data_IF_190182674073
#
_entry.id   IF_190182674073
#
_cell.length_a   1.000
_cell.length_b   1.000
_cell.length_c   1.000
_cell.angle_alpha   90.00
_cell.angle_beta   90.00
_cell.angle_gamma   90.00
#
_symmetry.space_group_name_H-M   'P 1'
#
loop_
_entity.id
_entity.type
_entity.pdbx_description
1 polymer ?
#
# COMPACT_ATOMS: atom_id res chain seq x y z
N UNK A 1 7.94 -45.61 5.79
CA UNK A 1 8.85 -44.84 4.82
C UNK A 1 8.08 -43.25 5.08
N UNK A 2 8.93 -42.46 6.25
CA UNK A 2 8.22 -41.15 5.91
C UNK A 2 9.13 -40.25 4.65
N UNK A 3 8.31 -39.71 3.86
CA UNK A 3 8.57 -38.64 2.87
C UNK A 3 7.61 -37.51 3.06
N UNK A 4 7.87 -36.15 3.25
CA UNK A 4 7.93 -35.18 3.26
C UNK A 4 6.67 -34.30 3.19
N UNK A 5 7.04 -33.53 4.52
CA UNK A 5 5.96 -32.16 5.09
C UNK A 5 6.37 -31.54 3.78
N UNK A 6 5.25 -31.04 3.02
CA UNK A 6 4.71 -30.01 2.45
C UNK A 6 5.65 -28.69 2.78
N UNK A 7 6.39 -28.14 2.34
CA UNK A 7 6.74 -26.76 2.12
C UNK A 7 5.99 -26.11 1.65
N UNK A 8 4.75 -25.33 2.54
CA UNK A 8 3.95 -24.51 2.68
C UNK A 8 4.07 -23.38 2.52
N UNK A 9 4.55 -23.19 1.30
CA UNK A 9 4.47 -21.28 1.07
C UNK A 9 3.61 -20.32 1.75
N UNK A 10 4.17 -19.34 2.65
CA UNK A 10 3.17 -18.38 3.41
C UNK A 10 3.99 -17.41 2.93
N UNK A 11 3.17 -16.28 2.42
CA UNK A 11 3.36 -14.96 2.35
C UNK A 11 4.13 -14.22 3.12
N UNK A 12 3.43 -14.53 4.65
CA UNK A 12 4.52 -14.04 5.74
C UNK A 12 5.75 -13.74 5.52
N UNK A 13 6.39 -14.90 4.91
CA UNK A 13 7.97 -15.60 5.14
C UNK A 13 8.21 -14.93 4.17
N UNK A 14 9.32 -14.47 4.16
CA UNK A 14 10.22 -13.97 2.63
C UNK A 14 10.46 -15.41 1.64
N UNK A 15 10.39 -14.66 0.46
CA UNK A 15 10.72 -16.48 -0.72
C UNK A 15 11.82 -17.13 -0.66
N UNK A 16 12.40 -18.19 -0.71
CA UNK A 16 13.77 -18.84 -0.46
C UNK A 16 14.39 -18.75 -1.60
N UNK A 17 13.95 -17.21 -2.62
CA UNK A 17 14.96 -17.00 -4.01
C UNK A 17 14.76 -15.58 -3.28
N UNK A 18 16.41 -15.34 -3.12
CA UNK A 18 16.33 -13.50 -2.58
C UNK A 18 16.15 -12.77 -3.62
N UNK A 19 16.64 -12.93 -5.05
CA UNK A 19 16.01 -12.12 -5.81
C UNK A 19 14.61 -11.85 -5.94
N UNK A 20 13.91 -13.19 -5.58
CA UNK A 20 12.13 -12.90 -6.45
C UNK A 20 11.96 -12.28 -4.89
N UNK A 21 12.55 -12.36 -4.11
CA UNK A 21 11.90 -11.76 -2.61
C UNK A 21 12.54 -10.00 -2.85
N UNK A 22 13.63 -10.08 -2.88
CA UNK A 22 14.14 -8.62 -3.85
C UNK A 22 12.81 -7.88 -4.69
N UNK A 23 12.80 -8.81 -5.43
CA UNK A 23 11.69 -8.14 -6.89
C UNK A 23 10.36 -7.76 -5.84
N UNK A 24 10.04 -8.91 -4.69
CA UNK A 24 8.85 -8.62 -4.47
C UNK A 24 8.78 -6.82 -3.81
N UNK A 25 9.51 -7.07 -2.80
CA UNK A 25 10.06 -5.51 -2.07
C UNK A 25 10.03 -4.31 -2.69
N UNK A 26 10.81 -4.40 -3.95
CA UNK A 26 10.78 -3.21 -4.70
C UNK A 26 9.54 -3.20 -5.58
N UNK A 27 8.82 -3.99 -6.14
CA UNK A 27 7.55 -3.93 -6.60
C UNK A 27 6.41 -3.52 -5.64
N UNK A 28 6.22 -3.93 -4.28
CA UNK A 28 5.42 -3.37 -3.52
C UNK A 28 6.27 -1.94 -2.62
N UNK A 29 7.02 -1.53 -3.28
CA UNK A 29 7.87 -0.01 -2.18
C UNK A 29 7.64 1.25 -3.26
N UNK A 30 9.61 0.74 -3.51
CA UNK A 30 9.67 1.80 -4.51
C UNK A 30 9.70 2.03 -6.04
N UNK A 31 9.32 0.89 -6.71
CA UNK A 31 8.68 0.57 -7.89
C UNK A 31 7.40 0.15 -8.34
N UNK A 32 6.27 1.12 -7.07
CA UNK A 32 4.96 0.74 -7.15
C UNK A 32 4.48 0.86 -8.51
N UNK A 33 4.09 -0.97 -8.90
CA UNK A 33 3.64 -0.93 -10.40
C UNK A 33 4.15 -0.99 -11.59
N UNK A 34 6.03 -0.76 -11.10
CA UNK A 34 6.90 -0.96 -12.41
C UNK A 34 7.47 -2.38 -12.38
N UNK A 35 6.94 -3.26 -13.03
CA UNK A 35 7.47 -4.45 -13.10
C UNK A 35 9.04 -4.52 -13.94
N UNK A 36 9.25 -3.58 -14.75
CA UNK A 36 10.51 -3.31 -15.69
C UNK A 36 11.72 -2.89 -14.39
N UNK A 37 11.31 -1.77 -13.93
CA UNK A 37 12.34 -1.58 -13.37
C UNK A 37 12.24 -2.27 -12.10
N UNK A 38 11.62 -2.85 -10.80
CA UNK A 38 11.53 -3.54 -10.46
C UNK A 38 12.52 -4.99 -10.99
N UNK A 39 12.33 -5.72 -11.86
CA UNK A 39 12.72 -6.50 -12.40
C UNK A 39 14.64 -6.75 -12.65
N UNK A 40 14.88 -5.18 -13.43
CA UNK A 40 16.28 -4.81 -13.49
C UNK A 40 17.06 -4.75 -12.30
N UNK A 41 16.74 -4.02 -11.16
CA UNK A 41 16.79 -3.51 -9.85
C UNK A 41 17.28 -4.73 -9.00
N UNK A 42 16.28 -5.93 -9.28
CA UNK A 42 16.58 -6.79 -8.26
C UNK A 42 17.06 -8.17 -9.31
N UNK A 43 18.36 -7.38 -10.32
CA UNK A 43 18.74 -8.10 -11.14
C UNK A 43 18.22 -9.72 -11.94
N UNK A 44 17.21 -9.64 -11.69
CA UNK A 44 16.52 -11.42 -12.25
C UNK A 44 16.43 -10.98 -13.71
N UNK A 45 16.99 -10.05 -14.60
CA UNK A 45 17.64 -10.20 -16.24
C UNK A 45 18.66 -11.10 -16.89
N UNK A 46 19.68 -10.93 -14.91
CA UNK A 46 20.72 -11.94 -15.52
C UNK A 46 20.41 -13.13 -14.71
N UNK A 47 19.18 -13.69 -14.55
CA UNK A 47 19.36 -14.56 -13.24
C UNK A 47 18.85 -16.26 -13.73
N UNK A 48 19.00 -17.27 -14.21
CA UNK A 48 19.04 -18.46 -14.67
C UNK A 48 17.86 -18.86 -14.15
N UNK A 49 17.42 -19.08 -12.89
CA UNK A 49 16.06 -19.86 -12.78
C UNK A 49 15.24 -18.84 -13.17
N UNK A 50 15.31 -17.59 -13.07
CA UNK A 50 14.28 -16.99 -13.87
C UNK A 50 14.32 -16.72 -14.90
N UNK A 51 15.05 -16.87 -16.09
CA UNK A 51 14.86 -16.75 -17.27
C UNK A 51 13.90 -18.00 -17.87
N UNK A 52 14.16 -19.49 -16.59
CA UNK A 52 13.35 -20.39 -16.72
C UNK A 52 11.78 -20.02 -16.27
N UNK A 53 11.60 -19.42 -15.19
CA UNK A 53 10.11 -19.11 -15.23
C UNK A 53 9.55 -18.22 -16.00
N UNK A 54 10.28 -16.89 -16.14
CA UNK A 54 9.92 -15.69 -17.10
C UNK A 54 10.95 -15.34 -17.94
N UNK A 55 10.86 -16.01 -19.08
CA UNK A 55 11.58 -15.57 -19.74
C UNK A 55 11.87 -14.39 -20.53
N UNK A 56 12.27 -13.18 -20.30
CA UNK A 56 12.70 -11.71 -20.48
C UNK A 56 11.45 -10.63 -20.35
N UNK A 57 10.49 -11.45 -19.85
CA UNK A 57 9.25 -11.05 -19.91
C UNK A 57 8.98 -10.62 -18.27
N UNK A 58 9.35 -9.13 -17.51
CA UNK A 58 9.21 -8.80 -16.29
C UNK A 58 7.62 -9.17 -15.94
N UNK A 59 6.95 -9.20 -16.62
CA UNK A 59 5.10 -8.78 -16.39
C UNK A 59 4.94 -10.44 -15.91
N UNK A 60 5.43 -11.88 -16.96
CA UNK A 60 4.97 -13.03 -16.22
C UNK A 60 5.41 -13.76 -14.77
N UNK A 61 6.45 -12.62 -14.29
CA UNK A 61 6.89 -13.46 -13.40
C UNK A 61 5.44 -12.77 -12.05
N UNK A 62 4.67 -11.70 -12.73
CA UNK A 62 3.70 -11.48 -11.62
C UNK A 62 2.22 -12.67 -11.73
N UNK A 63 2.84 -13.72 -12.77
CA UNK A 63 1.39 -14.62 -12.77
C UNK A 63 2.33 -16.04 -11.97
N UNK A 64 3.28 -16.20 -11.24
CA UNK A 64 3.78 -16.93 -10.01
C UNK A 64 3.29 -16.73 -9.04
N UNK A 65 2.06 -17.32 -8.62
CA UNK A 65 1.28 -17.54 -7.47
C UNK A 65 1.68 -16.50 -6.30
N UNK A 66 3.27 -17.47 -5.54
CA UNK A 66 4.29 -16.84 -4.91
C UNK A 66 4.58 -15.34 -4.91
N UNK A 67 4.87 -14.86 -5.71
CA UNK A 67 5.49 -13.27 -5.92
C UNK A 67 3.94 -13.03 -5.92
N UNK A 68 2.91 -12.83 -6.08
CA UNK A 68 1.68 -12.67 -6.39
C UNK A 68 1.42 -12.63 -5.05
N UNK A 69 1.22 -13.41 -4.01
CA UNK A 69 0.65 -13.49 -2.95
C UNK A 69 1.48 -12.66 -1.70
N UNK A 70 3.27 -12.80 -1.68
CA UNK A 70 4.12 -11.80 -1.11
C UNK A 70 3.76 -10.86 -1.52
N UNK A 71 3.92 -10.20 -2.27
CA UNK A 71 3.86 -8.69 -2.87
C UNK A 71 2.43 -8.34 -2.31
N UNK A 72 1.26 -8.67 -2.45
CA UNK A 72 -0.20 -8.57 -1.60
C UNK A 72 0.12 -8.13 0.16
N UNK A 73 0.92 -9.23 0.43
CA UNK A 73 0.86 -9.30 1.83
C UNK A 73 2.23 -7.72 2.08
N UNK A 74 3.28 -7.61 1.44
CA UNK A 74 3.81 -6.68 1.39
C UNK A 74 3.24 -5.18 1.46
N UNK A 75 2.65 -5.14 0.79
CA UNK A 75 1.51 -4.09 0.16
C UNK A 75 0.16 -3.63 1.87
N UNK A 76 0.01 -4.61 2.02
CA UNK A 76 -1.03 -4.76 3.16
C UNK A 76 0.16 -4.41 4.22
N UNK A 77 1.13 -4.95 4.31
CA UNK A 77 2.03 -4.33 5.82
C UNK A 77 2.20 -2.76 5.83
N UNK A 78 2.69 -2.37 4.37
CA UNK A 78 3.07 -0.93 4.20
C UNK A 78 1.96 0.09 4.05
N UNK A 79 0.97 -0.66 3.91
CA UNK A 79 -0.43 0.35 4.08
C UNK A 79 -0.82 0.14 5.60
N UNK A 80 -0.75 -0.72 6.78
CA UNK A 80 -0.83 -0.31 7.68
C UNK A 80 0.47 0.47 8.64
N UNK A 81 1.78 0.17 8.23
CA UNK A 81 2.41 1.03 9.04
C UNK A 81 2.28 2.20 8.30
N UNK A 82 2.12 2.96 7.24
CA UNK A 82 1.55 3.70 6.50
C UNK A 82 0.47 5.21 7.51
N UNK A 83 -0.44 4.04 7.47
CA UNK A 83 -1.57 4.53 8.31
C UNK A 83 -1.53 4.59 9.83
N UNK A 84 -0.32 3.92 10.29
CA UNK A 84 -0.15 3.71 11.60
C UNK A 84 1.11 5.14 12.23
N UNK A 85 1.46 5.28 11.21
CA UNK A 85 2.70 6.27 10.99
C UNK A 85 1.88 7.69 10.67
N UNK A 86 1.05 7.96 10.24
CA UNK A 86 -0.34 9.05 10.14
C UNK A 86 -0.88 9.40 10.94
N UNK A 87 -1.62 8.05 11.74
CA UNK A 87 -2.23 8.24 12.82
C UNK A 87 -1.28 8.96 14.31
N UNK A 88 -0.08 8.25 13.92
CA UNK A 88 1.33 8.16 15.31
C UNK A 88 1.28 9.85 15.13
N UNK A 89 1.85 10.51 14.05
CA UNK A 89 1.77 11.84 13.55
C UNK A 89 0.91 12.41 14.16
N UNK A 90 -0.35 12.34 14.01
CA UNK A 90 -1.76 13.29 14.17
C UNK A 90 -1.81 13.42 15.65
N UNK A 91 -1.34 12.16 16.29
CA UNK A 91 -1.92 12.02 17.56
C UNK A 91 -0.64 12.54 18.77
N UNK A 92 0.33 12.77 18.15
CA UNK A 92 1.39 13.16 18.29
C UNK A 92 1.58 15.38 18.48
N UNK A 93 1.05 15.30 17.10
CA UNK A 93 0.39 16.82 16.66
C UNK A 93 -0.58 17.27 17.59
N UNK A 94 -1.63 16.35 18.36
CA UNK A 94 -2.80 16.79 19.39
C UNK A 94 -2.08 16.76 20.85
N UNK A 95 -1.26 15.83 20.93
CA UNK A 95 -0.28 16.30 22.13
C UNK A 95 0.20 17.83 22.34
N UNK A 96 0.47 18.31 21.43
CA UNK A 96 1.42 19.41 21.38
C UNK A 96 0.58 20.42 21.57
N UNK A 97 -0.43 20.97 21.31
CA UNK A 97 -1.71 21.44 21.14
C UNK A 97 -2.01 21.57 22.15
N UNK A 98 -2.70 20.12 22.96
CA UNK A 98 -3.08 20.41 24.51
C UNK A 98 -2.21 20.76 25.42
N UNK A 99 -0.82 20.27 25.28
CA UNK A 99 0.19 20.37 26.15
C UNK A 99 1.59 21.70 26.14
N UNK A 100 1.56 21.86 24.60
CA UNK A 100 2.53 23.02 24.75
C UNK A 100 2.55 24.53 25.36
N UNK A 101 3.67 24.97 26.21
CA UNK A 101 3.22 26.02 27.12
C UNK A 101 3.36 27.37 25.78
N UNK A 102 3.75 27.37 24.79
CA UNK A 102 4.45 28.00 23.73
C UNK A 102 2.82 27.99 22.36
N UNK A 103 2.22 29.56 22.11
CA UNK A 103 1.29 29.46 21.67
C UNK A 103 1.66 29.11 19.94
N UNK A 104 3.02 29.42 19.50
CA UNK A 104 3.84 29.53 18.49
C UNK A 104 3.85 27.92 18.12
N UNK A 105 3.71 27.23 19.04
CA UNK A 105 4.05 25.38 18.85
C UNK A 105 2.72 25.33 18.63
N UNK A 106 1.73 25.64 19.31
CA UNK A 106 0.21 24.67 19.35
C UNK A 106 -0.39 25.32 17.82
N UNK A 107 0.21 26.58 17.43
CA UNK A 107 -0.76 27.34 15.91
C UNK A 107 0.30 26.50 14.79
N UNK A 108 1.48 26.14 14.66
CA UNK A 108 2.49 25.18 13.91
C UNK A 108 1.78 23.59 13.89
N UNK A 109 0.96 22.98 14.94
CA UNK A 109 0.56 21.69 15.37
C UNK A 109 -0.50 21.71 14.95
N UNK A 110 -1.61 22.59 14.98
CA UNK A 110 -3.15 22.89 13.98
C UNK A 110 -3.01 22.95 13.00
N UNK A 111 -2.02 23.94 12.09
CA UNK A 111 -1.74 24.05 10.41
C UNK A 111 -1.49 22.63 9.94
N UNK A 112 -0.50 22.06 10.89
CA UNK A 112 0.14 20.23 10.29
C UNK A 112 -1.09 19.49 10.58
N UNK A 113 -2.03 19.45 11.02
CA UNK A 113 -2.98 19.00 11.32
C UNK A 113 -4.10 19.04 10.49
N UNK A 114 -4.50 20.76 9.94
CA UNK A 114 -5.20 21.12 8.79
C UNK A 114 -4.96 20.20 7.64
N UNK A 115 -3.40 20.95 7.07
CA UNK A 115 -2.94 20.32 6.09
C UNK A 115 -3.06 19.08 5.84
N UNK A 116 -2.44 17.89 7.00
CA UNK A 116 -3.38 16.19 7.14
C UNK A 116 -4.58 16.16 6.34
N UNK A 117 -5.81 16.51 7.07
CA UNK A 117 -6.97 16.63 6.69
C UNK A 117 -7.59 16.93 5.26
N UNK A 118 -6.89 18.02 4.75
CA UNK A 118 -7.29 18.39 3.54
C UNK A 118 -6.68 17.63 2.81
N UNK A 119 -5.32 16.85 2.53
CA UNK A 119 -4.76 15.83 2.07
C UNK A 119 -5.44 14.59 1.95
N UNK A 120 -5.89 14.05 3.02
CA UNK A 120 -7.14 13.21 3.48
C UNK A 120 -8.32 13.80 2.37
N UNK A 121 -8.97 14.25 2.88
CA UNK A 121 -10.12 14.81 1.90
C UNK A 121 -9.88 14.64 0.44
N UNK A 122 -8.78 14.93 -0.21
CA UNK A 122 -8.02 14.65 -1.65
C UNK A 122 -8.04 13.72 -2.13
N UNK A 123 -7.04 12.78 -1.27
CA UNK A 123 -7.16 11.66 -1.51
C UNK A 123 -8.78 10.50 -1.37
N UNK A 124 -9.18 11.26 -0.82
CA UNK A 124 -11.17 10.64 -0.88
C UNK A 124 -11.66 11.07 -1.99
N UNK A 125 -11.48 12.04 -3.01
CA UNK A 125 -11.92 12.70 -3.73
C UNK A 125 -11.67 12.17 -4.81
N UNK A 126 -9.74 11.71 -5.16
CA UNK A 126 -9.39 11.35 -6.26
C UNK A 126 -9.56 10.04 -6.42
N UNK A 127 -9.84 9.09 -5.61
CA UNK A 127 -10.67 7.69 -5.61
C UNK A 127 -12.13 7.51 -6.06
N UNK A 128 -12.60 8.91 -6.22
CA UNK A 128 -14.31 8.67 -7.11
C UNK A 128 -13.91 9.43 -8.60
N UNK A 129 -13.62 8.84 -9.27
CA UNK A 129 -13.87 8.83 -10.67
C UNK A 129 -14.97 8.65 -10.74
N UNK A 130 -15.63 8.47 -12.46
CA UNK A 130 -17.15 8.74 -12.64
C UNK A 130 -17.49 7.52 -12.32
N UNK A 131 -18.58 7.64 -11.41
CA UNK A 131 -19.57 6.08 -11.78
C UNK A 131 -20.44 5.79 -10.97
N UNK A 132 -20.87 6.30 -9.59
CA UNK A 132 -21.90 6.02 -8.55
C UNK A 132 -22.98 6.88 -8.37
N UNK A 133 -23.89 7.15 -9.28
CA UNK A 133 -25.03 8.23 -8.80
C UNK A 133 -25.79 7.59 -7.77
N UNK A 134 -25.43 8.23 -6.46
CA UNK A 134 -26.14 8.17 -5.57
C UNK A 134 -27.55 8.96 -5.92
N UNK A 135 -28.40 8.01 -6.64
CA UNK A 135 -30.05 8.71 -6.38
C UNK A 135 -30.77 8.54 -5.08
N UNK A 136 -30.61 9.19 -4.22
CA UNK A 136 -31.82 9.92 -3.08
C UNK A 136 -32.61 9.66 -3.31
N UNK A 137 -34.03 8.52 -3.28
CA UNK A 137 -35.41 8.68 -4.08
C UNK A 137 -35.96 9.34 -2.41
N UNK A 138 -36.10 10.68 -2.69
CA UNK A 138 -37.14 11.40 -1.76
C UNK A 138 -38.24 11.33 -2.31
N UNK A 139 -39.26 10.03 -2.11
CA UNK A 139 -40.50 9.69 -2.16
C UNK A 139 -41.01 10.42 -0.87
N UNK A 140 -41.80 11.13 -1.22
CA UNK A 140 -43.21 11.25 0.13
C UNK A 140 -43.10 12.46 0.92
N UNK A 141 -43.48 13.52 1.09
CA UNK A 141 -44.58 14.03 1.25
C UNK A 141 -45.20 15.74 0.68
N UNK A 142 -46.12 15.62 0.13
CA UNK A 142 -47.82 15.56 0.40
C UNK A 142 -48.19 17.03 0.40
N UNK A 143 -48.52 18.15 -0.04
CA UNK A 143 -50.11 18.18 -0.91
C UNK A 143 -50.25 19.27 0.25
N UNK A 144 -50.18 20.60 0.84
CA UNK A 144 -51.37 21.47 -0.04
C UNK A 144 -50.87 23.24 0.59
N UNK A 145 -51.67 24.10 0.31
CA UNK A 145 -51.60 25.44 -0.49
C UNK A 145 -50.96 26.48 0.37
#
# INVERSE_FOLDING_TARGET
MEKTENNTYSPEKPLAHEKWEEFCQLYAGECWGDAEKAFKSAGLDKDPATKKAAPGRPRKILQIKEIYERILYLRKIKFIENEMDSLWIAQRRKEIVEKAEKESDRLNALKDLEKAIEALSAAASEKNGPGVTIVFNSKDKGIRP
#
